data_IF_623961825821
#
_entry.id   IF_623961825821
#
_cell.length_a   1.000
_cell.length_b   1.000
_cell.length_c   1.000
_cell.angle_alpha   90.00
_cell.angle_beta   90.00
_cell.angle_gamma   90.00
#
_symmetry.space_group_name_H-M   'P 1'
#
loop_
_entity.id
_entity.type
_entity.pdbx_description
1 polymer ?
#
# COMPACT_ATOMS: atom_id res chain seq x y z
N UNK A 1 -19.03 -4.84 7.77
CA UNK A 1 -17.70 -4.59 7.01
C UNK A 1 -16.73 -4.65 7.86
N UNK A 2 -16.85 -2.36 8.10
CA UNK A 2 -16.14 -1.86 9.01
C UNK A 2 -15.90 -3.11 10.60
N UNK A 3 -17.25 -2.63 10.98
CA UNK A 3 -17.46 -2.93 12.48
C UNK A 3 -16.85 -4.77 12.61
N UNK A 4 -17.04 -5.43 12.08
CA UNK A 4 -16.44 -6.66 12.07
C UNK A 4 -14.88 -7.06 12.01
N UNK A 5 -14.24 -5.48 10.65
CA UNK A 5 -12.96 -5.66 10.87
C UNK A 5 -12.10 -5.09 12.02
N UNK A 6 -12.65 -4.18 12.52
CA UNK A 6 -12.53 -3.54 13.76
C UNK A 6 -12.21 -4.56 15.14
N UNK A 7 -13.65 -4.92 15.40
CA UNK A 7 -13.97 -6.25 16.36
C UNK A 7 -12.69 -7.08 16.36
N UNK A 8 -12.12 -7.36 15.29
CA UNK A 8 -11.59 -8.99 15.11
C UNK A 8 -9.88 -8.13 15.20
N UNK A 9 -9.63 -7.02 14.83
CA UNK A 9 -8.51 -6.02 15.07
C UNK A 9 -7.93 -6.08 16.20
N UNK A 10 -9.39 -5.55 17.17
CA UNK A 10 -8.95 -5.41 18.44
C UNK A 10 -8.92 -6.52 19.10
N UNK A 11 -9.05 -7.59 19.00
CA UNK A 11 -8.44 -8.50 19.70
C UNK A 11 -7.01 -9.08 19.70
N UNK A 12 -6.18 -8.66 18.76
CA UNK A 12 -4.74 -8.46 18.70
C UNK A 12 -3.53 -7.33 19.44
N UNK A 13 -3.32 -7.75 20.78
CA UNK A 13 -3.18 -6.68 21.28
C UNK A 13 -1.68 -5.50 20.88
N UNK A 14 -0.93 -6.40 19.83
CA UNK A 14 -0.04 -6.67 19.38
C UNK A 14 0.07 -5.96 18.14
N UNK A 15 -1.15 -5.20 17.64
CA UNK A 15 -1.67 -4.56 16.22
C UNK A 15 -1.83 -3.06 17.00
N UNK A 16 -1.27 -2.20 16.40
CA UNK A 16 -1.86 -0.53 16.40
C UNK A 16 -2.83 -0.31 15.10
N UNK A 17 -3.58 0.49 15.15
CA UNK A 17 -4.94 0.54 13.87
C UNK A 17 -5.04 1.56 13.79
N UNK A 18 -4.66 2.17 12.36
CA UNK A 18 -5.35 3.33 12.08
C UNK A 18 -6.50 3.12 10.87
N UNK A 19 -7.44 3.59 11.12
CA UNK A 19 -8.89 3.02 10.22
C UNK A 19 -8.45 4.60 9.64
N UNK A 20 -8.93 4.29 7.84
CA UNK A 20 -9.05 5.00 7.34
C UNK A 20 -10.23 5.55 6.55
N UNK A 21 -10.56 6.34 7.32
CA UNK A 21 -11.78 6.73 6.06
C UNK A 21 -11.47 8.12 5.14
N UNK A 22 -12.89 8.74 5.07
CA UNK A 22 -12.69 9.64 3.41
C UNK A 22 -12.92 11.12 4.18
N UNK A 23 -13.26 11.10 5.20
CA UNK A 23 -12.91 12.66 6.34
C UNK A 23 -11.83 12.67 6.94
N UNK A 24 -11.19 11.77 7.62
CA UNK A 24 -10.05 11.26 8.20
C UNK A 24 -9.50 10.37 8.43
N UNK A 25 -8.14 10.09 9.18
CA UNK A 25 -8.14 8.86 9.29
C UNK A 25 -8.40 8.75 10.92
N UNK A 26 -8.01 7.57 11.83
CA UNK A 26 -8.72 7.61 12.89
C UNK A 26 -7.94 6.81 13.93
N UNK A 27 -7.37 6.95 14.68
CA UNK A 27 -6.30 5.84 15.46
C UNK A 27 -6.72 6.12 17.04
N UNK A 28 -6.47 5.12 17.93
CA UNK A 28 -6.93 5.26 19.57
C UNK A 28 -5.96 5.71 20.19
N UNK A 29 -6.32 6.65 20.85
CA UNK A 29 -5.39 7.48 21.80
C UNK A 29 -4.43 6.30 23.05
N UNK A 30 -5.05 5.22 23.11
CA UNK A 30 -4.12 4.36 23.95
C UNK A 30 -2.35 3.88 23.42
N UNK A 31 -3.08 4.09 22.08
CA UNK A 31 -1.73 3.33 21.10
C UNK A 31 -0.26 4.50 21.37
N UNK A 32 0.23 3.88 21.19
CA UNK A 32 2.23 4.51 20.98
C UNK A 32 2.49 5.79 20.59
N UNK A 33 2.53 6.95 21.15
CA UNK A 33 2.84 8.01 20.79
C UNK A 33 4.11 8.13 20.00
N UNK A 34 4.97 7.12 19.47
CA UNK A 34 5.80 7.33 18.53
C UNK A 34 5.22 6.72 17.65
N UNK A 35 4.23 6.08 17.22
CA UNK A 35 3.43 5.65 16.39
C UNK A 35 2.62 6.60 15.45
N UNK A 36 1.76 7.19 16.60
CA UNK A 36 0.69 8.49 16.37
C UNK A 36 1.97 9.09 15.38
N UNK A 37 3.04 10.16 16.10
CA UNK A 37 3.85 10.91 15.54
C UNK A 37 4.04 10.70 14.10
N UNK A 38 4.54 9.09 14.27
CA UNK A 38 5.16 9.00 12.61
C UNK A 38 3.47 8.77 11.88
N UNK A 39 2.47 8.34 12.23
CA UNK A 39 1.34 8.29 11.34
C UNK A 39 0.81 9.66 10.71
N UNK A 40 1.25 11.01 11.63
CA UNK A 40 1.24 12.21 12.07
C UNK A 40 1.85 12.97 10.58
N UNK A 41 2.99 12.27 9.89
CA UNK A 41 3.57 12.34 8.79
C UNK A 41 2.86 11.86 7.67
N UNK A 42 2.59 11.03 7.64
CA UNK A 42 1.68 10.66 6.04
C UNK A 42 0.06 10.83 6.24
N UNK A 43 -0.49 10.97 7.11
CA UNK A 43 -2.43 11.17 7.32
C UNK A 43 -2.45 12.90 7.48
N UNK A 44 -2.56 13.58 6.46
CA UNK A 44 -3.19 14.79 6.26
C UNK A 44 -4.52 15.11 7.52
N UNK A 45 -4.82 14.02 7.98
CA UNK A 45 -5.98 14.15 9.22
C UNK A 45 -6.04 12.87 9.92
N UNK A 46 -5.49 13.29 10.66
CA UNK A 46 -5.61 12.13 11.94
C UNK A 46 -6.21 12.42 13.17
N UNK A 47 -6.78 11.76 13.39
CA UNK A 47 -7.82 12.31 14.91
C UNK A 47 -7.79 10.96 15.84
N UNK A 48 -7.65 10.73 17.27
CA UNK A 48 -7.36 10.75 17.99
C UNK A 48 -8.55 10.11 18.92
N UNK A 49 -9.19 9.17 19.04
CA UNK A 49 -10.51 8.70 19.25
C UNK A 49 -10.20 7.67 20.29
N UNK A 50 -11.04 7.56 21.37
CA UNK A 50 -11.26 6.82 22.69
C UNK A 50 -11.66 5.22 21.99
N UNK A 51 -12.25 5.13 21.67
CA UNK A 51 -12.78 3.78 20.33
C UNK A 51 -13.08 3.81 19.51
N UNK A 52 -13.26 3.00 18.74
CA UNK A 52 -13.57 3.30 17.19
C UNK A 52 -15.53 2.83 16.89
N UNK A 53 -16.57 3.16 18.02
CA UNK A 53 -17.86 3.00 18.17
C UNK A 53 -18.18 3.97 17.77
N UNK A 54 -19.30 4.48 16.77
CA UNK A 54 -19.92 5.59 16.51
C UNK A 54 -19.38 6.66 15.34
N UNK A 55 -18.25 6.19 14.61
CA UNK A 55 -17.30 7.18 13.64
C UNK A 55 -18.28 7.25 12.28
N UNK A 56 -19.04 8.11 12.40
CA UNK A 56 -19.63 8.63 11.12
C UNK A 56 -18.71 9.39 10.01
N UNK A 57 -18.14 8.51 9.39
CA UNK A 57 -17.59 8.31 8.29
C UNK A 57 -17.09 6.97 6.94
N UNK A 58 -17.40 7.24 5.90
CA UNK A 58 -16.85 5.62 4.71
C UNK A 58 -15.46 5.14 5.06
N UNK A 59 -15.14 4.07 5.16
CA UNK A 59 -13.93 3.20 5.88
C UNK A 59 -13.51 2.84 4.69
N UNK A 60 -12.68 2.89 4.30
CA UNK A 60 -12.23 1.89 2.64
C UNK A 60 -11.08 1.29 3.09
N UNK A 61 -10.17 1.41 4.02
CA UNK A 61 -8.71 1.11 3.99
C UNK A 61 -8.21 0.94 6.00
N UNK A 62 -7.24 0.30 6.10
CA UNK A 62 -6.98 -0.07 7.65
C UNK A 62 -5.24 0.22 7.37
N UNK A 63 -4.64 0.64 8.37
CA UNK A 63 -2.54 0.54 8.59
C UNK A 63 -3.02 -0.09 9.61
N UNK A 64 -2.54 -0.93 9.87
CA UNK A 64 -1.60 -1.84 11.32
C UNK A 64 -0.52 -1.68 11.44
N UNK A 65 0.27 -1.69 12.39
CA UNK A 65 1.18 -1.12 12.89
C UNK A 65 2.02 -2.18 13.54
N UNK A 66 2.55 -2.99 13.51
CA UNK A 66 2.93 -4.17 14.23
C UNK A 66 4.64 -4.71 13.94
N UNK A 67 5.15 -5.43 14.62
CA UNK A 67 6.89 -6.10 15.00
C UNK A 67 6.84 -6.72 13.22
N UNK A 68 7.81 -6.47 12.70
CA UNK A 68 8.37 -6.89 11.33
C UNK A 68 8.23 -8.64 11.47
N UNK A 69 8.87 -9.44 12.97
CA UNK A 69 8.60 -10.33 13.23
C UNK A 69 7.07 -11.01 12.96
N UNK A 70 6.06 -10.10 13.56
CA UNK A 70 4.59 -10.76 13.66
C UNK A 70 3.78 -10.88 12.29
N UNK A 71 4.19 -10.23 11.81
CA UNK A 71 3.73 -9.80 9.60
C UNK A 71 3.27 -11.19 9.32
N UNK A 72 4.25 -12.20 9.17
CA UNK A 72 3.65 -13.52 8.37
C UNK A 72 2.57 -14.23 9.30
N UNK A 73 2.80 -13.88 10.63
CA UNK A 73 1.34 -14.70 11.19
C UNK A 73 0.21 -13.77 11.07
N UNK A 74 0.31 -12.67 11.75
CA UNK A 74 -0.72 -11.58 11.24
C UNK A 74 -1.52 -11.55 10.09
N UNK A 75 -0.88 -11.69 8.90
CA UNK A 75 -1.23 -11.51 7.79
C UNK A 75 -2.23 -12.66 7.53
N UNK A 76 -1.24 -14.28 8.09
CA UNK A 76 -2.15 -15.38 7.71
C UNK A 76 -3.25 -15.17 8.50
N UNK A 77 -3.41 -15.18 9.72
CA UNK A 77 -4.57 -15.03 10.10
C UNK A 77 -5.71 -14.08 9.68
N UNK A 78 -5.59 -12.92 9.87
CA UNK A 78 -6.38 -12.08 8.76
C UNK A 78 -6.84 -12.78 7.42
N UNK A 79 -6.12 -13.28 6.66
CA UNK A 79 -6.53 -13.93 5.43
C UNK A 79 -7.58 -15.09 6.09
N UNK A 80 -7.47 -15.77 6.84
CA UNK A 80 -8.85 -16.76 7.32
C UNK A 80 -9.61 -16.10 8.14
N UNK A 81 -9.01 -15.16 8.94
CA UNK A 81 -11.05 -14.58 9.77
C UNK A 81 -11.47 -13.59 8.38
N UNK A 82 -11.28 -12.87 8.33
CA UNK A 82 -12.02 -11.74 7.02
C UNK A 82 -11.18 -11.62 5.75
N UNK A 83 -10.23 -12.18 5.02
CA UNK A 83 -9.70 -12.31 3.62
C UNK A 83 -11.11 -12.45 2.65
N UNK A 84 -12.10 -12.64 2.84
CA UNK A 84 -13.46 -12.25 1.56
C UNK A 84 -13.99 -10.37 1.96
N UNK A 85 -13.96 -9.89 3.17
CA UNK A 85 -14.03 -8.38 3.72
C UNK A 85 -12.60 -7.84 3.00
N UNK A 86 -11.57 -7.58 3.26
CA UNK A 86 -10.41 -7.14 3.02
C UNK A 86 -8.95 -8.16 3.06
N UNK A 87 -8.50 -7.50 2.24
CA UNK A 87 -7.34 -8.33 2.20
C UNK A 87 -5.91 -8.05 2.24
N UNK A 88 -4.81 -8.14 3.74
CA UNK A 88 -3.43 -7.62 3.64
C UNK A 88 -2.54 -7.92 2.78
N UNK A 89 -1.89 -6.77 2.83
CA UNK A 89 -0.56 -6.40 1.95
C UNK A 89 0.29 -5.72 2.86
N UNK A 90 1.58 -6.06 2.43
CA UNK A 90 2.85 -5.91 3.16
C UNK A 90 3.35 -4.48 2.54
N UNK A 91 3.54 -3.44 2.99
CA UNK A 91 3.80 -1.67 2.66
C UNK A 91 5.11 -1.66 3.25
N UNK A 92 5.91 -2.51 4.05
CA UNK A 92 7.14 -2.22 4.03
C UNK A 92 7.57 -1.60 6.27
N UNK A 93 8.60 -1.83 6.51
CA UNK A 93 9.05 -1.25 7.72
C UNK A 93 7.49 -1.32 8.92
N UNK A 94 7.54 -2.50 9.11
CA UNK A 94 6.51 -2.87 10.02
C UNK A 94 4.84 -2.47 10.18
N UNK A 95 4.91 -2.56 8.36
CA UNK A 95 3.02 -1.81 8.64
C UNK A 95 2.49 -3.23 7.34
N UNK A 96 1.50 -3.50 7.62
CA UNK A 96 0.15 -3.92 6.89
C UNK A 96 -1.23 -3.10 6.49
N UNK A 97 -1.38 -3.08 4.92
CA UNK A 97 -2.24 -1.96 4.76
C UNK A 97 -3.46 -3.30 4.79
N UNK A 98 -4.64 -3.21 5.20
CA UNK A 98 -6.07 -3.70 5.25
C UNK A 98 -6.92 -2.83 4.00
N UNK A 99 -6.78 -3.94 2.91
CA UNK A 99 -7.84 -3.32 1.57
C UNK A 99 -8.58 -4.02 1.28
N UNK A 100 -9.79 -3.46 0.53
CA UNK A 100 -10.84 -3.74 -0.16
C UNK A 100 -10.54 -4.82 -1.12
N UNK A 101 -10.59 -6.24 -1.43
CA UNK A 101 -10.60 -7.14 -2.42
C UNK A 101 -10.54 -6.47 -3.56
N UNK A 102 -9.85 -6.46 -4.52
CA UNK A 102 -9.65 -5.55 -5.78
C UNK A 102 -9.26 -4.30 -6.43
N UNK A 103 -9.25 -3.76 -5.27
CA UNK A 103 -8.84 -2.28 -4.74
C UNK A 103 -7.56 -2.13 -4.49
N UNK A 104 -6.46 -2.31 -5.54
CA UNK A 104 -5.34 -2.34 -5.58
C UNK A 104 -4.86 -0.86 -6.48
N UNK A 105 -3.53 -0.77 -6.16
CA UNK A 105 -2.64 0.08 -7.07
C UNK A 105 -3.11 -0.10 -8.86
N UNK A 106 -2.72 -1.26 -9.28
CA UNK A 106 -3.20 -1.65 -10.64
C UNK A 106 -4.66 -1.47 -10.87
N UNK A 107 -5.63 -1.60 -9.71
CA UNK A 107 -6.95 -1.02 -9.95
C UNK A 107 -7.47 -0.09 -10.76
N UNK A 108 -6.71 0.94 -9.80
CA UNK A 108 -6.85 2.33 -9.92
C UNK A 108 -6.12 3.22 -11.42
N UNK A 109 -5.24 2.67 -11.68
CA UNK A 109 -4.60 2.98 -13.36
C UNK A 109 -5.02 1.88 -13.72
N UNK A 110 -6.01 1.01 -14.30
CA UNK A 110 -6.50 0.81 -14.88
C UNK A 110 -7.89 1.39 -15.62
N UNK A 111 -8.36 2.10 -14.47
CA UNK A 111 -9.47 3.07 -14.54
C UNK A 111 -9.28 4.37 -14.77
N UNK A 112 -8.25 4.78 -14.40
CA UNK A 112 -7.15 5.74 -15.54
C UNK A 112 -6.85 5.93 -16.98
N UNK A 113 -6.78 4.25 -17.07
CA UNK A 113 -6.07 3.99 -18.84
C UNK A 113 -7.26 4.11 -19.50
N UNK A 114 -8.51 3.65 -19.00
CA UNK A 114 -9.90 3.06 -19.48
C UNK A 114 -10.17 4.62 -19.59
N UNK A 115 -9.80 5.65 -18.90
CA UNK A 115 -10.45 7.19 -19.14
C UNK A 115 -9.76 8.02 -20.12
N UNK A 116 -8.61 7.52 -20.63
CA UNK A 116 -7.76 8.34 -21.35
C UNK A 116 -6.95 7.22 -22.82
N UNK A 117 -7.90 5.98 -22.52
CA UNK A 117 -7.31 5.05 -23.94
C UNK A 117 -6.37 4.73 -23.84
N UNK A 118 -5.42 4.42 -23.13
CA UNK A 118 -4.03 3.85 -22.79
C UNK A 118 -3.69 2.86 -22.49
N UNK A 119 -2.83 1.84 -23.13
CA UNK A 119 -2.98 0.40 -23.40
C UNK A 119 -1.88 0.48 -22.00
N UNK A 120 -1.65 -0.99 -21.41
CA UNK A 120 -0.60 -1.67 -20.69
C UNK A 120 0.95 -1.18 -21.48
N UNK A 121 1.14 -1.55 -22.62
CA UNK A 121 2.46 -1.42 -23.06
C UNK A 121 2.73 -0.09 -23.24
N UNK A 122 1.74 1.19 -22.75
CA UNK A 122 2.17 2.46 -22.78
C UNK A 122 2.62 3.12 -21.79
N UNK A 123 2.34 2.68 -20.39
CA UNK A 123 2.36 2.56 -18.97
C UNK A 123 4.18 2.61 -18.92
N UNK A 124 4.72 3.64 -18.03
CA UNK A 124 5.27 3.23 -17.02
C UNK A 124 5.04 3.34 -15.82
N UNK A 125 5.63 2.06 -14.85
CA UNK A 125 4.99 2.27 -13.38
C UNK A 125 6.81 2.09 -12.62
N UNK A 126 7.19 2.27 -11.33
CA UNK A 126 7.98 2.07 -10.47
C UNK A 126 7.51 1.44 -9.21
N UNK A 127 8.10 0.77 -8.19
CA UNK A 127 7.68 0.26 -7.14
C UNK A 127 9.19 -0.71 -6.63
N UNK A 128 8.29 -0.68 -5.18
CA UNK A 128 9.67 -0.85 -4.11
C UNK A 128 8.59 -1.65 -3.21
N UNK A 129 7.67 -1.42 -2.81
CA UNK A 129 6.62 -2.51 -1.74
C UNK A 129 5.52 -3.54 -2.53
N UNK A 130 5.23 -3.84 -1.98
CA UNK A 130 4.56 -5.09 -1.64
C UNK A 130 3.20 -5.09 -2.46
N UNK A 131 2.75 -3.61 -2.01
CA UNK A 131 1.55 -3.07 -2.23
C UNK A 131 1.13 -2.51 -4.09
N UNK A 132 2.74 -2.99 -4.22
CA UNK A 132 3.09 -2.63 -5.85
C UNK A 132 3.09 -3.75 -7.04
N UNK A 133 2.93 -4.71 -6.09
CA UNK A 133 3.47 -5.71 -6.97
C UNK A 133 2.19 -5.92 -8.36
N UNK A 134 0.72 -6.06 -8.20
CA UNK A 134 -0.30 -6.08 -8.93
C UNK A 134 -0.24 -4.44 -10.21
N UNK A 135 0.69 -3.86 -10.08
CA UNK A 135 0.79 -2.91 -11.04
C UNK A 135 2.24 -3.07 -11.54
N UNK A 136 3.23 -3.30 -11.08
CA UNK A 136 4.47 -3.93 -11.80
C UNK A 136 4.12 -5.14 -12.88
N UNK A 137 3.31 -5.80 -12.41
CA UNK A 137 3.18 -7.24 -13.56
C UNK A 137 2.06 -6.86 -14.61
N UNK A 138 1.19 -5.62 -14.34
CA UNK A 138 0.11 -5.29 -15.57
C UNK A 138 0.97 -4.41 -16.01
N UNK A 139 1.93 -2.99 -15.70
CA UNK A 139 2.28 -2.32 -17.35
C UNK A 139 3.44 -2.58 -17.99
N UNK A 140 3.09 -2.38 -18.82
CA UNK A 140 4.34 -2.50 -20.11
C UNK A 140 6.11 -2.26 -19.87
N UNK A 141 5.76 -1.14 -18.51
CA UNK A 141 7.43 -1.26 -18.21
C UNK A 141 6.97 -1.03 -17.23
N UNK A 142 7.34 -1.99 -16.15
CA UNK A 142 7.57 -1.95 -14.89
C UNK A 142 9.35 -2.35 -14.73
N UNK A 143 9.30 -0.87 -13.22
CA UNK A 143 10.63 -1.05 -12.85
C UNK A 143 10.65 -1.46 -11.01
N UNK A 144 11.62 -2.10 -10.56
CA UNK A 144 11.44 -2.42 -9.26
C UNK A 144 12.71 -1.43 -9.01
N UNK A 145 12.96 -0.74 -7.81
CA UNK A 145 13.78 -0.24 -7.64
C UNK A 145 14.92 -1.02 -6.90
N UNK A 146 15.92 -0.40 -6.76
CA UNK A 146 16.77 -0.92 -6.48
C UNK A 146 16.64 -0.97 -4.73
N UNK A 147 16.26 -0.82 -3.55
CA UNK A 147 15.83 -1.10 -2.09
C UNK A 147 14.36 -2.32 -2.54
N UNK A 148 13.99 -2.92 -3.22
CA UNK A 148 12.97 -3.29 -3.59
C UNK A 148 12.87 -4.91 -3.25
N UNK A 149 12.12 -5.23 -2.50
CA UNK A 149 12.28 -6.76 -1.68
C UNK A 149 12.36 -7.69 -2.97
N UNK A 150 12.37 -8.80 -2.75
CA UNK A 150 12.65 -10.12 -3.52
C UNK A 150 11.52 -10.21 -4.62
N UNK A 151 10.43 -10.47 -4.02
CA UNK A 151 8.67 -10.55 -4.57
C UNK A 151 8.61 -9.19 -5.06
N UNK A 152 9.04 -8.12 -5.10
CA UNK A 152 8.49 -6.89 -5.84
C UNK A 152 9.84 -7.14 -7.11
N UNK A 153 10.81 -7.52 -7.05
CA UNK A 153 11.52 -7.72 -7.89
C UNK A 153 11.36 -8.55 -9.04
N UNK A 154 11.32 -9.58 -8.91
CA UNK A 154 10.01 -11.00 -9.50
C UNK A 154 8.96 -10.21 -10.20
N UNK A 155 8.08 -9.26 -10.07
CA UNK A 155 7.28 -8.61 -10.46
C UNK A 155 7.51 -7.44 -11.22
N UNK A 156 8.73 -7.35 -11.64
CA UNK A 156 8.73 -5.69 -12.32
C UNK A 156 10.12 -6.82 -13.56
N UNK A 157 9.47 -6.17 -14.67
CA UNK A 157 10.01 -6.03 -16.32
C UNK A 157 11.58 -5.99 -16.13
N UNK A 158 11.91 -4.89 -15.21
CA UNK A 158 13.50 -4.29 -15.47
C UNK A 158 13.77 -3.44 -13.86
N UNK A 159 14.76 -3.03 -13.65
CA UNK A 159 15.10 -2.50 -12.53
C UNK A 159 15.49 -1.14 -12.87
N UNK A 160 15.27 -0.36 -11.69
CA UNK A 160 15.47 1.30 -11.69
C UNK A 160 16.92 1.21 -10.39
N UNK A 161 17.02 2.23 -10.43
CA UNK A 161 18.40 2.89 -9.51
C UNK A 161 17.99 2.97 -7.71
N UNK A 162 18.63 3.75 -7.06
CA UNK A 162 18.32 3.75 -5.59
C UNK A 162 17.52 4.67 -5.51
N UNK A 163 16.42 4.89 -4.83
CA UNK A 163 15.30 6.22 -4.53
C UNK A 163 16.36 7.34 -4.06
N UNK A 164 17.50 7.05 -3.33
CA UNK A 164 18.88 7.93 -2.54
C UNK A 164 19.31 8.55 -4.02
N UNK A 165 19.42 7.41 -4.58
CA UNK A 165 20.53 8.68 -6.16
C UNK A 165 19.42 8.78 -7.46
N UNK A 166 18.13 8.91 -7.34
CA UNK A 166 17.19 9.76 -8.42
C UNK A 166 16.93 8.49 -9.41
N UNK A 167 17.00 7.50 -8.68
CA UNK A 167 16.83 6.15 -10.31
C UNK A 167 15.18 6.26 -10.90
N UNK A 168 13.90 6.91 -9.87
CA UNK A 168 12.84 7.09 -11.07
C UNK A 168 12.88 8.39 -12.31
N UNK A 169 14.01 9.08 -11.64
CA UNK A 169 14.30 10.15 -12.85
C UNK A 169 15.35 9.55 -14.00
N UNK A 170 16.26 9.20 -13.67
CA UNK A 170 17.10 8.53 -14.49
C UNK A 170 16.05 7.18 -15.63
N UNK A 171 15.61 6.85 -15.06
CA UNK A 171 14.06 5.78 -16.16
C UNK A 171 13.00 7.08 -16.79
N UNK A 172 12.75 7.95 -16.19
CA UNK A 172 11.63 9.19 -16.67
C UNK A 172 13.01 9.57 -18.03
N UNK A 173 14.24 10.10 -17.53
CA UNK A 173 15.20 10.48 -18.57
C UNK A 173 15.26 9.61 -19.77
N UNK A 174 14.78 8.81 -19.83
CA UNK A 174 15.58 7.60 -20.39
C UNK A 174 14.51 7.15 -21.52
N UNK A 175 13.08 7.54 -21.04
CA UNK A 175 11.51 7.58 -22.10
C UNK A 175 11.77 8.50 -22.86
N UNK A 176 12.41 10.30 -21.88
CA UNK A 176 12.31 11.48 -22.89
C UNK A 176 13.81 11.27 -23.69
N UNK A 177 14.34 10.61 -23.79
CA UNK A 177 15.83 10.41 -24.78
C UNK A 177 15.53 9.14 -25.78
N UNK A 178 13.87 8.67 -25.52
CA UNK A 178 13.97 7.29 -25.78
C UNK A 178 14.98 6.54 -26.28
N UNK A 179 15.47 5.94 -24.91
CA UNK A 179 16.78 5.04 -24.49
C UNK A 179 15.99 4.15 -24.19
N UNK A 180 16.58 2.79 -24.35
CA UNK A 180 16.25 1.22 -24.27
C UNK A 180 16.25 1.33 -22.53
N UNK A 181 14.38 0.54 -22.89
CA UNK A 181 13.92 -0.11 -23.51
C UNK A 181 12.81 0.65 -24.27
N UNK A 182 12.89 2.01 -24.18
CA UNK A 182 11.70 2.79 -24.95
C UNK A 182 12.15 3.46 -26.35
N UNK A 183 12.99 2.55 -27.00
CA UNK A 183 13.99 2.79 -28.26
C UNK A 183 12.95 1.48 -29.73
N UNK A 184 11.88 1.37 -28.86
CA UNK A 184 10.72 1.07 -29.71
C UNK A 184 9.91 1.45 -31.18
#
# INVERSE_FOLDING_TARGET
>A
AFATVVEHLLTRPEVEIIACGKNSAYTLKKYDDAMKTVAEMYYHRLEYVDNFDNLEDIFFKFGLNLSDELIPQVQKALHEAIGDIMVSVHTGNGSIDLIIPGVHKANGLRQLQKLWGIDDSEVVVFGDGGNDIEMLRQAGFSFAMENAGSAVVAAAKYRAGSNNREGVLDVIDKVLKHEAPFDQ
#
